data_IF_753069760111
#
_entry.id   IF_753069760111
#
_cell.length_a   1.000
_cell.length_b   1.000
_cell.length_c   1.000
_cell.angle_alpha   90.00
_cell.angle_beta   90.00
_cell.angle_gamma   90.00
#
_symmetry.space_group_name_H-M   'P 1'
#
loop_
_entity.id
_entity.type
_entity.pdbx_description
1 polymer ?
#
# COMPACT_ATOMS: atom_id res chain seq x y z
N UNK A 1 -19.06 2.63 2.98
CA UNK A 1 -17.98 1.49 3.64
C UNK A 1 -18.47 2.01 4.93
N UNK A 2 -18.32 1.68 6.04
CA UNK A 2 -18.67 2.35 7.28
C UNK A 2 -17.14 2.98 7.83
N UNK A 3 -17.65 4.11 8.32
CA UNK A 3 -16.13 5.07 8.32
C UNK A 3 -14.90 4.56 9.62
N UNK A 4 -15.30 3.52 10.51
CA UNK A 4 -14.76 2.71 11.66
C UNK A 4 -13.98 1.94 10.43
N UNK A 5 -14.38 1.33 9.90
CA UNK A 5 -13.36 0.42 8.89
C UNK A 5 -12.18 0.88 8.90
N UNK A 6 -12.46 2.26 7.82
CA UNK A 6 -11.82 2.53 7.08
C UNK A 6 -10.51 3.45 7.70
N UNK A 7 -11.15 4.15 8.61
CA UNK A 7 -10.01 4.65 9.59
C UNK A 7 -8.94 3.30 10.45
N UNK A 8 -9.32 2.24 10.74
CA UNK A 8 -8.76 1.18 11.16
C UNK A 8 -8.08 0.82 10.26
N UNK A 9 -8.08 0.69 8.83
CA UNK A 9 -7.77 0.25 7.72
C UNK A 9 -6.66 0.94 7.69
N UNK A 10 -6.42 2.78 7.64
CA UNK A 10 -5.43 3.71 7.11
C UNK A 10 -4.53 3.47 7.69
N UNK A 11 -4.41 3.03 9.24
CA UNK A 11 -3.34 2.47 10.44
C UNK A 11 -2.22 0.84 10.36
N UNK A 12 -3.77 0.36 9.86
CA UNK A 12 -3.32 -1.46 9.87
C UNK A 12 -2.15 -2.03 9.64
N UNK A 13 -1.50 -1.23 8.37
CA UNK A 13 -0.55 -1.87 7.39
C UNK A 13 -1.16 -3.43 7.40
N UNK A 14 -2.43 -3.97 6.99
CA UNK A 14 -2.59 -5.05 6.41
C UNK A 14 -2.45 -5.82 5.40
N UNK A 15 -2.08 -6.77 5.30
CA UNK A 15 -1.58 -7.43 3.83
C UNK A 15 -2.58 -7.86 2.84
N UNK A 16 -3.69 -7.51 3.86
CA UNK A 16 -5.37 -7.67 3.10
C UNK A 16 -5.80 -6.42 2.65
N UNK A 17 -6.04 -5.39 3.22
CA UNK A 17 -5.62 -4.23 3.04
C UNK A 17 -5.11 -3.63 1.78
N UNK A 18 -3.93 -4.08 1.63
CA UNK A 18 -2.73 -3.78 1.10
C UNK A 18 -2.69 -4.50 -0.90
N UNK A 19 -3.40 -6.04 -0.71
CA UNK A 19 -3.79 -6.76 -1.40
C UNK A 19 -5.18 -6.29 -2.42
N UNK A 20 -6.14 -5.77 -1.32
CA UNK A 20 -7.28 -5.31 -1.56
C UNK A 20 -7.77 -4.50 -2.64
N UNK A 21 -8.86 -3.62 -2.61
CA UNK A 21 -8.97 -1.85 -3.46
C UNK A 21 -10.11 -1.73 -2.93
N UNK A 22 -11.41 -1.80 -2.87
CA UNK A 22 -12.12 -1.53 -1.95
C UNK A 22 -12.09 -0.47 -0.93
N UNK A 23 -11.59 -0.54 -0.26
CA UNK A 23 -10.95 0.20 1.22
C UNK A 23 -10.06 1.51 0.90
N UNK A 24 -9.24 0.70 -0.07
CA UNK A 24 -8.21 1.75 -0.45
C UNK A 24 -8.95 3.00 -1.21
N UNK A 25 -9.78 2.52 -2.28
CA UNK A 25 -10.53 3.35 -2.69
C UNK A 25 -11.88 4.35 -2.21
N UNK A 26 -12.25 4.24 -1.66
CA UNK A 26 -13.12 4.51 -0.59
C UNK A 26 -12.15 5.46 0.35
N UNK A 27 -11.52 5.42 0.79
CA UNK A 27 -10.00 6.34 1.86
C UNK A 27 -9.69 7.17 0.97
N UNK A 28 -9.51 6.82 -0.29
CA UNK A 28 -8.64 7.74 -1.06
C UNK A 28 -9.36 8.93 -1.91
N UNK A 29 -10.99 8.14 -2.19
CA UNK A 29 -12.21 9.59 -2.35
C UNK A 29 -12.44 10.79 -1.03
N UNK A 30 -12.06 10.31 0.03
CA UNK A 30 -12.25 11.16 1.20
C UNK A 30 -11.11 12.10 1.50
N UNK A 31 -10.89 12.43 2.84
CA UNK A 31 -10.00 13.06 2.45
C UNK A 31 -8.36 12.30 3.23
N UNK A 32 -8.15 11.39 2.58
CA UNK A 32 -7.02 10.05 3.09
C UNK A 32 -5.84 10.39 1.90
N UNK A 33 -4.72 10.74 2.08
CA UNK A 33 -3.66 11.04 1.52
C UNK A 33 -2.62 9.45 1.78
N UNK A 34 -2.51 8.59 0.21
CA UNK A 34 -1.74 7.90 0.21
C UNK A 34 -0.50 7.56 0.61
N UNK A 35 0.22 6.98 1.90
CA UNK A 35 1.68 6.98 2.00
C UNK A 35 2.43 5.66 1.85
N UNK A 36 3.04 5.70 0.72
CA UNK A 36 3.94 4.67 0.34
C UNK A 36 5.21 4.59 1.13
N UNK A 37 5.33 3.24 1.37
CA UNK A 37 6.52 2.61 1.76
C UNK A 37 7.21 1.37 2.49
N UNK A 38 7.60 1.14 3.18
CA UNK A 38 7.67 -0.52 4.27
C UNK A 38 7.59 -0.28 5.61
N UNK A 39 8.62 -0.92 6.76
CA UNK A 39 8.58 -1.20 8.12
C UNK A 39 8.76 0.42 8.51
N UNK A 40 8.80 1.13 7.64
CA UNK A 40 8.70 2.74 8.33
C UNK A 40 7.78 3.15 8.94
N UNK A 41 6.44 2.72 8.57
CA UNK A 41 4.58 3.41 8.88
C UNK A 41 4.54 1.98 10.24
N UNK A 42 5.36 1.22 10.58
CA UNK A 42 4.97 0.30 11.69
C UNK A 42 5.60 0.70 13.12
N UNK A 43 6.28 1.72 12.68
CA UNK A 43 6.84 2.66 13.79
C UNK A 43 5.96 3.73 14.89
N UNK A 44 5.44 3.54 15.33
CA UNK A 44 4.34 4.12 15.96
C UNK A 44 4.96 5.39 16.85
N UNK A 45 5.01 6.11 17.17
CA UNK A 45 5.32 7.29 18.23
C UNK A 45 4.95 8.27 18.38
N UNK A 46 4.80 9.12 19.09
CA UNK A 46 4.22 10.81 18.83
C UNK A 46 4.19 11.63 18.16
N UNK A 47 5.10 11.46 16.97
CA UNK A 47 5.66 12.10 16.52
C UNK A 47 5.47 11.43 14.92
N UNK A 48 4.95 10.20 15.01
CA UNK A 48 4.16 9.72 13.67
C UNK A 48 3.59 10.44 13.02
N UNK A 49 3.30 10.44 11.40
CA UNK A 49 2.53 11.29 10.63
C UNK A 49 0.95 10.90 11.11
N UNK A 50 0.61 9.52 11.29
CA UNK A 50 -0.68 9.61 11.58
C UNK A 50 -1.10 9.76 13.09
N UNK A 51 -0.23 9.51 14.01
CA UNK A 51 -0.50 10.42 14.96
C UNK A 51 -0.47 12.64 14.98
N UNK A 52 0.38 12.82 14.17
CA UNK A 52 0.43 14.35 14.19
C UNK A 52 -0.85 14.48 13.57
N UNK A 53 -1.61 14.06 12.75
CA UNK A 53 -2.45 14.34 11.99
C UNK A 53 -3.95 14.14 12.99
N UNK A 54 -3.82 12.94 13.49
CA UNK A 54 -5.15 13.04 14.45
C UNK A 54 -4.89 13.88 15.45
N UNK A 55 -3.75 14.26 16.40
CA UNK A 55 -3.85 15.22 17.54
C UNK A 55 -4.31 16.80 17.03
N UNK A 56 -3.60 16.88 15.78
CA UNK A 56 -3.88 18.30 15.44
C UNK A 56 -4.78 18.34 14.45
N UNK A 57 -5.85 17.50 14.46
CA UNK A 57 -6.87 17.51 13.14
C UNK A 57 -6.82 17.73 12.42
N UNK A 58 -5.44 17.88 11.44
CA UNK A 58 -5.33 18.02 10.52
C UNK A 58 -6.26 17.99 9.22
N UNK A 59 -6.32 18.56 8.35
CA UNK A 59 -7.53 18.54 6.83
C UNK A 59 -7.17 16.88 6.26
N UNK A 60 -6.31 16.11 6.43
CA UNK A 60 -6.04 14.96 6.14
C UNK A 60 -5.60 13.68 7.20
N UNK A 61 -6.18 12.47 6.49
CA UNK A 61 -5.38 11.20 7.39
C UNK A 61 -4.38 10.54 6.76
N UNK A 62 -3.20 10.14 7.27
CA UNK A 62 -2.26 9.59 6.64
C UNK A 62 -3.31 8.02 6.08
N UNK A 63 -3.17 6.93 4.73
CA UNK A 63 -3.34 6.01 4.91
C UNK A 63 -2.25 5.46 4.50
N UNK A 64 -1.77 4.56 5.35
CA UNK A 64 -0.34 3.85 5.25
C UNK A 64 -0.72 2.48 4.18
N UNK A 65 0.47 2.39 3.01
CA UNK A 65 0.26 1.60 2.20
C UNK A 65 1.72 1.08 1.93
N UNK A 66 1.73 -0.05 2.70
CA UNK A 66 3.29 -0.38 3.22
C UNK A 66 3.74 -1.16 4.60
N UNK A 67 4.68 -2.32 4.36
CA UNK A 67 4.95 -3.07 5.23
C UNK A 67 6.51 -3.87 5.02
N UNK A 68 6.77 -4.48 6.14
CA UNK A 68 8.06 -5.07 5.67
C UNK A 68 8.59 -5.56 4.42
N UNK A 69 9.15 -5.03 3.54
CA UNK A 69 9.47 -6.02 2.27
C UNK A 69 8.70 -5.48 1.74
N UNK A 70 7.70 -4.30 1.25
CA UNK A 70 7.18 -3.58 0.39
C UNK A 70 8.35 -2.69 -0.19
N UNK A 71 8.22 -2.93 -1.68
CA UNK A 71 9.26 -1.77 -2.54
C UNK A 71 8.40 -1.23 -3.64
N UNK A 72 9.24 -1.03 -4.67
CA UNK A 72 8.81 0.13 -5.90
C UNK A 72 7.62 -1.11 -6.78
N UNK A 73 8.15 -2.31 -6.85
CA UNK A 73 7.44 -3.29 -7.63
C UNK A 73 6.16 -3.81 -7.01
N UNK A 74 6.07 -3.82 -5.75
CA UNK A 74 4.84 -3.71 -4.76
C UNK A 74 3.78 -2.72 -5.04
N UNK A 75 4.58 -1.62 -4.78
CA UNK A 75 3.47 -0.42 -5.00
C UNK A 75 3.48 -0.15 -6.39
N UNK A 76 4.27 -0.10 -7.26
CA UNK A 76 3.39 0.11 -8.77
C UNK A 76 1.90 -0.83 -8.70
N UNK A 77 2.29 -2.21 -8.21
CA UNK A 77 0.62 -3.00 -8.34
C UNK A 77 -0.46 -2.56 -7.22
N UNK A 78 -0.12 -1.85 -5.94
CA UNK A 78 -0.84 -1.23 -5.52
C UNK A 78 -1.45 0.21 -5.86
N UNK A 79 -0.48 0.76 -6.99
CA UNK A 79 -1.35 1.91 -7.12
C UNK A 79 -2.08 1.75 -8.79
N UNK A 80 -2.24 0.50 -9.56
CA UNK A 80 -2.93 0.23 -10.27
C UNK A 80 -4.38 -0.17 -10.28
N UNK A 81 -4.42 -0.57 -8.74
CA UNK A 81 -5.91 -0.39 -8.32
C UNK A 81 -6.45 0.92 -7.62
N UNK A 82 -5.69 1.47 -7.58
CA UNK A 82 -6.48 3.18 -7.10
C UNK A 82 -5.64 4.29 -8.19
N UNK A 83 -5.40 3.86 -9.65
CA UNK A 83 -5.08 4.93 -10.45
C UNK A 83 -6.09 5.92 -10.32
N UNK A 84 -7.51 5.76 -10.57
CA UNK A 84 -8.14 7.29 -10.87
C UNK A 84 -8.27 8.15 -9.25
N UNK A 85 -8.27 7.24 -7.89
CA UNK A 85 -8.19 7.86 -6.93
C UNK A 85 -7.07 9.34 -6.89
N UNK A 86 -5.57 8.66 -7.53
CA UNK A 86 -4.71 9.58 -7.77
C UNK A 86 -4.25 10.38 -8.61
N UNK A 87 -5.16 10.63 -9.38
CA UNK A 87 -5.40 11.45 -10.28
C UNK A 87 -5.62 12.67 -9.58
N UNK A 88 -4.31 13.72 -10.03
CA UNK A 88 -4.44 15.18 -9.21
C UNK A 88 -4.57 15.50 -7.77
N UNK A 89 -4.26 14.43 -7.44
CA UNK A 89 -3.95 13.82 -5.88
C UNK A 89 -2.55 14.18 -5.01
N UNK A 90 -2.42 14.40 -3.99
CA UNK A 90 -1.34 14.13 -3.72
C UNK A 90 -0.92 12.79 -2.91
N UNK A 91 0.73 12.60 -3.15
CA UNK A 91 1.10 11.22 -2.11
C UNK A 91 2.12 11.65 -1.72
N UNK A 92 2.59 10.46 -0.45
CA UNK A 92 4.13 10.51 -0.22
C UNK A 92 4.30 9.47 -0.20
N UNK A 93 6.07 9.02 -0.75
CA UNK A 93 6.76 8.08 -1.40
C UNK A 93 7.84 8.10 -0.26
N UNK A 94 7.92 6.75 0.76
CA UNK A 94 9.11 6.49 1.12
C UNK A 94 10.09 5.92 0.41
N UNK A 95 11.18 6.63 0.04
CA UNK A 95 12.34 5.76 -0.87
C UNK A 95 13.56 5.85 0.35
N UNK A 96 13.18 4.31 0.79
CA UNK A 96 14.73 3.74 1.12
C UNK A 96 16.37 3.40 0.78
N UNK A 97 16.72 3.71 0.90
CA UNK A 97 18.33 2.81 0.20
C UNK A 97 18.54 1.67 0.58
N UNK A 98 18.02 0.77 1.19
CA UNK A 98 18.29 -0.09 1.52
C UNK A 98 17.37 -1.25 0.45
N UNK A 99 16.62 -0.53 -0.26
CA UNK A 99 15.79 -1.54 -1.64
C UNK A 99 16.46 -1.48 -2.20
N UNK A 100 17.68 -0.98 -3.43
CA UNK A 100 18.30 -0.83 -3.76
C UNK A 100 19.48 -1.59 -3.84
N UNK A 101 19.43 -2.89 -3.32
CA UNK A 101 20.30 -3.96 -3.24
C UNK A 101 20.92 -4.53 -4.94
N UNK A 102 22.20 -5.20 -5.16
CA UNK A 102 21.87 -5.46 -6.59
C UNK A 102 21.14 -7.14 -7.43
N UNK A 103 20.56 -7.69 -6.00
CA UNK A 103 19.24 -8.58 -6.38
C UNK A 103 17.89 -7.64 -6.31
N UNK A 104 17.85 -6.78 -6.16
CA UNK A 104 16.51 -5.62 -5.81
C UNK A 104 15.72 -6.39 -4.78
N UNK A 105 14.46 -6.15 -5.07
CA UNK A 105 12.87 -7.09 -4.25
C UNK A 105 13.43 -8.39 -3.66
N UNK A 106 12.84 -8.33 -2.44
CA UNK A 106 13.07 -10.55 -2.47
C UNK A 106 11.87 -10.85 -3.31
N UNK A 107 11.95 -11.88 -3.31
CA UNK A 107 10.98 -12.58 -4.17
C UNK A 107 9.93 -13.03 -3.21
N UNK A 108 10.48 -13.57 -2.14
CA UNK A 108 9.02 -13.78 -1.04
C UNK A 108 8.58 -13.18 -0.47
N UNK A 109 9.22 -11.59 -0.12
CA UNK A 109 8.38 -10.52 0.61
C UNK A 109 7.68 -9.96 -0.77
N UNK A 110 7.93 -10.04 -2.21
CA UNK A 110 6.64 -9.97 -3.37
C UNK A 110 5.62 -9.98 -3.03
N UNK A 111 6.03 -11.50 -2.63
CA UNK A 111 4.86 -12.60 -3.04
C UNK A 111 4.34 -12.88 -2.19
N UNK A 112 4.27 -12.46 -0.94
CA UNK A 112 3.36 -12.12 0.12
C UNK A 112 1.91 -11.07 0.32
N UNK A 113 2.84 -9.83 -0.45
CA UNK A 113 1.91 -8.84 -1.03
C UNK A 113 1.59 -8.92 -2.11
N UNK A 114 2.07 -9.92 -2.51
CA UNK A 114 1.30 -9.63 -4.50
C UNK A 114 -0.36 -10.16 -4.88
N UNK A 115 -0.90 -9.41 -5.19
CA UNK A 115 -2.28 -9.60 -5.62
C UNK A 115 -2.61 -9.74 -7.07
N UNK A 116 -2.90 -10.95 -7.32
CA UNK A 116 -3.76 -11.32 -8.60
C UNK A 116 -4.66 -10.02 -8.88
N UNK A 117 -5.63 -9.50 -8.04
CA UNK A 117 -6.43 -8.85 -8.36
C UNK A 117 -6.35 -7.32 -9.09
N UNK A 118 -4.90 -7.03 -8.59
CA UNK A 118 -4.39 -5.75 -8.70
C UNK A 118 -3.87 -5.81 -10.14
N UNK A 119 -3.59 -7.39 -10.67
CA UNK A 119 -2.49 -7.38 -11.67
C UNK A 119 -3.58 -7.72 -12.87
N UNK A 120 -4.78 -8.05 -12.65
CA UNK A 120 -5.78 -8.36 -13.93
C UNK A 120 -6.51 -7.33 -13.93
N UNK A 121 -6.43 -6.16 -12.77
CA UNK A 121 -6.65 -4.92 -13.03
C UNK A 121 -5.60 -4.04 -13.98
N UNK A 122 -4.56 -3.87 -14.05
CA UNK A 122 -3.66 -3.66 -14.60
C UNK A 122 -3.38 -4.33 -16.16
N UNK A 123 -3.91 -5.37 -16.39
CA UNK A 123 -3.47 -6.26 -17.30
C UNK A 123 -5.14 -5.74 -18.69
N UNK A 124 -6.02 -5.17 -17.61
CA UNK A 124 -7.00 -4.39 -18.90
C UNK A 124 -7.05 -2.95 -18.76
N UNK A 125 -5.81 -2.48 -18.18
CA UNK A 125 -5.46 -0.96 -18.71
C UNK A 125 -4.59 -0.69 -19.12
N UNK A 126 -3.58 -1.70 -18.81
CA UNK A 126 -2.26 -1.12 -19.84
C UNK A 126 -2.30 -1.12 -21.08
N UNK A 127 -1.71 -0.47 -21.71
CA UNK A 127 -1.46 0.27 -22.99
C UNK A 127 -0.23 -0.26 -24.11
N UNK A 128 0.88 -1.06 -23.33
CA UNK A 128 1.39 -1.75 -23.97
C UNK A 128 2.85 -0.69 -23.84
N UNK A 129 2.87 -0.08 -23.20
CA UNK A 129 3.88 1.28 -22.97
C UNK A 129 5.37 0.41 -22.50
N UNK A 130 6.44 1.26 -22.89
CA UNK A 130 7.19 0.51 -21.98
C UNK A 130 7.76 0.16 -20.21
N UNK A 131 7.08 1.16 -19.54
CA UNK A 131 6.51 0.37 -18.34
C UNK A 131 5.65 -0.54 -18.22
N UNK A 132 4.71 -0.87 -19.02
CA UNK A 132 4.33 -2.29 -19.03
C UNK A 132 4.70 -3.14 -19.14
N UNK A 133 5.44 -2.78 -20.18
CA UNK A 133 6.46 -4.26 -21.00
C UNK A 133 7.13 -4.76 -19.80
N UNK A 134 7.84 -3.64 -19.16
CA UNK A 134 9.05 -3.91 -17.92
C UNK A 134 8.21 -4.55 -16.83
N UNK A 135 7.23 -3.95 -16.36
CA UNK A 135 6.80 -4.44 -15.34
C UNK A 135 6.29 -5.61 -15.49
N UNK A 136 5.44 -6.00 -16.98
CA UNK A 136 5.16 -7.88 -17.33
C UNK A 136 6.47 -8.36 -16.88
N UNK A 137 7.91 -8.15 -17.84
CA UNK A 137 9.00 -8.92 -17.06
C UNK A 137 9.51 -9.17 -16.24
N UNK A 138 9.53 -8.04 -15.46
CA UNK A 138 9.37 -7.93 -13.72
C UNK A 138 8.23 -8.65 -13.05
N UNK A 139 7.37 -9.01 -13.35
CA UNK A 139 6.62 -9.63 -12.59
C UNK A 139 6.99 -11.17 -12.59
N UNK A 140 7.02 -11.28 -13.84
CA UNK A 140 7.54 -12.94 -14.51
C UNK A 140 8.37 -13.61 -13.73
N UNK A 141 9.83 -12.46 -13.27
CA UNK A 141 10.93 -13.28 -12.90
C UNK A 141 10.62 -13.21 -11.15
N UNK A 142 9.25 -12.79 -10.37
CA UNK A 142 8.63 -13.04 -9.27
C UNK A 142 7.83 -14.70 -9.35
N UNK A 143 8.05 -15.67 -8.26
CA UNK A 143 7.21 -16.66 -8.36
C UNK A 143 5.64 -16.48 -8.18
N UNK A 144 5.05 -15.26 -7.84
CA UNK A 144 3.58 -15.15 -8.47
C UNK A 144 3.58 -14.53 -9.84
N UNK A 145 4.11 -14.19 -10.08
CA UNK A 145 3.95 -13.93 -11.66
C UNK A 145 3.99 -15.03 -12.72
N UNK A 146 4.08 -16.36 -12.32
CA UNK A 146 4.02 -17.35 -12.53
C UNK A 146 2.41 -18.47 -11.99
N UNK A 147 2.22 -17.79 -11.03
CA UNK A 147 1.07 -18.75 -10.43
C UNK A 147 0.03 -18.77 -10.79
N UNK A 148 -0.48 -18.32 -12.06
CA UNK A 148 -1.19 -18.49 -13.02
C UNK A 148 -1.10 -18.43 -14.82
N UNK A 149 -0.72 -19.54 -15.30
CA UNK A 149 -0.69 -19.89 -16.50
C UNK A 149 -1.44 -18.98 -17.43
N UNK A 150 -2.51 -18.88 -17.24
CA UNK A 150 -3.08 -18.00 -18.43
C UNK A 150 -2.83 -16.22 -18.28
N UNK A 151 -2.98 -16.12 -17.07
CA UNK A 151 -2.00 -14.52 -16.44
C UNK A 151 -0.25 -14.66 -16.92
N UNK A 152 0.16 -15.62 -16.59
CA UNK A 152 1.73 -15.53 -17.33
C UNK A 152 1.79 -15.52 -18.84
N UNK A 153 0.87 -16.18 -19.38
CA UNK A 153 1.21 -15.91 -20.66
C UNK A 153 0.81 -14.66 -21.09
N UNK A 154 -0.45 -14.06 -20.64
CA UNK A 154 -1.24 -12.85 -20.88
C UNK A 154 0.53 -11.88 -20.46
N UNK A 155 1.06 -11.73 -19.56
CA UNK A 155 1.90 -11.26 -19.03
C UNK A 155 3.27 -11.23 -19.93
N UNK A 156 3.50 -12.33 -20.06
CA UNK A 156 4.86 -12.77 -21.43
C UNK A 156 4.66 -12.11 -22.55
N UNK A 157 3.40 -11.91 -23.17
CA UNK A 157 2.82 -10.95 -24.47
C UNK A 157 2.67 -10.01 -24.11
N UNK A 158 2.60 -9.09 -22.77
CA UNK A 158 2.55 -7.51 -22.67
C UNK A 158 3.95 -7.40 -22.86
N UNK A 159 5.27 -8.24 -21.87
CA UNK A 159 6.40 -8.03 -21.99
C UNK A 159 7.30 -8.03 -23.07
N UNK A 160 7.11 -8.72 -24.09
CA UNK A 160 7.11 -8.86 -25.76
C UNK A 160 6.57 -7.79 -26.46
N UNK A 161 5.78 -7.15 -25.77
CA UNK A 161 5.41 -6.10 -26.62
C UNK A 161 3.89 -6.05 -27.47
N UNK A 162 3.11 -7.15 -27.10
CA UNK A 162 2.27 -7.74 -27.57
C UNK A 162 0.71 -7.55 -27.39
N UNK A 163 -0.29 -7.62 -27.75
CA UNK A 163 -1.36 -7.50 -26.89
C UNK A 163 -1.83 -8.69 -26.24
N UNK A 164 -2.41 -9.19 -25.04
CA UNK A 164 -2.96 -10.32 -24.75
C UNK A 164 -4.05 -10.84 -25.62
N UNK A 165 -4.26 -12.14 -25.79
CA UNK A 165 -5.56 -12.77 -26.59
C UNK A 165 -6.68 -12.67 -26.02
N UNK A 166 -8.07 -12.52 -26.85
CA UNK A 166 -9.28 -12.42 -26.64
C UNK A 166 -9.07 -13.56 -25.92
N UNK A 167 -8.89 -14.81 -25.94
CA UNK A 167 -9.25 -16.33 -24.60
C UNK A 167 -8.56 -15.64 -23.35
N UNK A 168 -7.44 -14.55 -23.33
CA UNK A 168 -6.62 -14.51 -22.02
C UNK A 168 -6.87 -13.53 -21.73
N UNK A 169 -7.77 -12.43 -22.10
CA UNK A 169 -8.43 -11.23 -22.02
C UNK A 169 -9.91 -11.50 -21.21
N UNK A 170 -10.88 -12.52 -22.21
CA UNK A 170 -11.74 -13.29 -21.56
C UNK A 170 -11.54 -13.90 -20.13
N UNK A 171 -10.64 -14.61 -19.80
CA UNK A 171 -10.13 -15.42 -18.76
C UNK A 171 -9.40 -14.32 -17.44
N UNK A 172 -9.12 -13.28 -18.03
CA UNK A 172 -8.76 -12.17 -17.30
C UNK A 172 -9.89 -11.00 -16.44
N UNK A 173 -10.56 -10.97 -17.36
CA UNK A 173 -11.94 -10.16 -16.83
C UNK A 173 -12.88 -11.33 -16.00
N UNK A 174 -13.29 -12.15 -16.37
CA UNK A 174 -13.63 -13.45 -15.43
C UNK A 174 -13.28 -13.53 -13.87
N UNK A 175 -11.35 -13.82 -14.31
CA UNK A 175 -10.85 -13.90 -12.74
C UNK A 175 -10.88 -12.57 -12.23
N UNK A 176 -10.97 -11.37 -12.46
CA UNK A 176 -10.67 -10.10 -11.97
C UNK A 176 -12.34 -10.03 -11.55
N UNK A 177 -13.32 -10.15 -11.81
CA UNK A 177 -14.73 -10.14 -11.86
C UNK A 177 -14.86 -10.91 -10.09
N UNK A 178 -14.42 -12.01 -10.39
CA UNK A 178 -14.45 -13.15 -9.18
C UNK A 178 -13.72 -12.91 -7.96
N UNK A 179 -12.63 -11.95 -7.97
CA UNK A 179 -11.96 -11.68 -7.16
C UNK A 179 -11.98 -10.15 -6.71
N UNK A 180 -12.55 -9.18 -7.26
CA UNK A 180 -13.42 -8.52 -7.01
C UNK A 180 -14.84 -8.89 -5.78
N UNK A 181 -15.07 -9.82 -6.47
CA UNK A 181 -16.51 -9.83 -5.63
C UNK A 181 -15.91 -10.41 -4.21
N UNK A 182 -14.88 -11.39 -4.07
CA UNK A 182 -14.27 -11.43 -3.21
C UNK A 182 -13.95 -10.35 -1.99
N UNK A 183 -13.16 -9.16 -2.54
CA UNK A 183 -12.49 -8.71 -1.87
C UNK A 183 -13.75 -7.70 -1.39
N UNK A 184 -14.87 -7.75 -1.96
CA UNK A 184 -16.11 -6.62 -1.49
C UNK A 184 -17.31 -7.86 -0.32
N UNK A 185 -16.45 -9.34 0.05
CA UNK A 185 -16.92 -9.77 1.37
C UNK A 185 -15.90 -9.70 2.04
N UNK A 186 -14.63 -9.44 1.90
CA UNK A 186 -13.49 -9.37 2.69
C UNK A 186 -13.32 -7.55 3.25
N UNK A 187 -13.70 -7.14 2.49
CA UNK A 187 -13.69 -5.80 3.13
C UNK A 187 -14.96 -5.01 3.53
N UNK A 188 -15.79 -6.02 4.30
CA UNK A 188 -16.74 -5.99 5.30
C UNK A 188 -16.26 -6.73 6.88
N UNK A 189 -15.89 -7.56 6.81
CA UNK A 189 -14.61 -8.06 8.05
C UNK A 189 -14.34 -6.75 8.89
N UNK A 190 -13.62 -7.17 9.97
CA UNK A 190 -13.54 -6.14 10.66
C UNK A 190 -11.91 -6.32 11.02
N UNK A 191 -11.37 -4.89 10.42
CA UNK A 191 -10.00 -5.20 10.15
C UNK A 191 -9.39 -4.63 11.91
N UNK A 192 -8.33 -5.22 12.39
CA UNK A 192 -8.14 -4.88 14.03
C UNK A 192 -7.81 -3.35 14.42
N UNK A 193 -8.01 -2.92 15.66
CA UNK A 193 -7.99 -1.37 16.37
C UNK A 193 -6.80 -1.16 16.31
N UNK A 194 -5.60 -2.29 16.77
CA UNK A 194 -4.50 -2.32 17.63
C UNK A 194 -3.75 -0.71 17.27
N UNK A 195 -3.53 -0.79 15.85
CA UNK A 195 -2.45 0.72 15.54
C UNK A 195 -3.56 2.11 15.85
N UNK A 196 -4.86 2.13 15.60
CA UNK A 196 -5.87 3.15 16.08
C UNK A 196 -5.32 3.53 17.51
N UNK A 197 -5.78 2.60 18.22
CA UNK A 197 -5.31 2.32 19.81
C UNK A 197 -4.34 3.21 20.44
N UNK A 198 -2.90 2.44 19.60
CA UNK A 198 -1.73 2.85 19.58
C UNK A 198 -1.68 4.67 19.33
N UNK A 199 -2.20 5.01 18.22
CA UNK A 199 -2.75 6.41 17.72
C UNK A 199 -2.81 7.32 18.69
N UNK A 200 -4.24 6.83 19.48
CA UNK A 200 -4.59 7.53 20.70
C UNK A 200 -3.39 7.63 21.80
N UNK A 201 -3.03 6.79 22.28
CA UNK A 201 -2.32 6.76 23.22
C UNK A 201 -0.81 7.56 23.14
N UNK A 202 -0.75 7.76 22.12
CA UNK A 202 0.50 8.08 21.37
C UNK A 202 0.40 9.79 21.31
N UNK A 203 -1.26 10.41 21.08
CA UNK A 203 -1.51 11.71 21.07
C UNK A 203 -1.32 12.27 22.48
N UNK A 204 -1.67 11.69 23.84
CA UNK A 204 -1.39 12.06 24.85
C UNK A 204 -0.56 12.49 25.34
N UNK A 205 0.88 12.60 25.03
CA UNK A 205 2.14 12.72 24.92
C UNK A 205 2.28 13.49 24.44
N UNK A 206 1.19 14.59 23.30
CA UNK A 206 1.63 15.67 22.71
C UNK A 206 0.93 16.83 23.62
N UNK A 207 1.97 18.09 23.11
CA UNK A 207 1.30 19.31 23.50
C UNK A 207 -0.26 19.86 22.61
N UNK A 208 -0.57 20.40 23.25
CA UNK A 208 -2.26 20.47 22.90
C UNK A 208 -2.34 21.54 21.32
N UNK A 209 -1.21 22.32 21.52
CA UNK A 209 -1.04 23.19 20.27
C UNK A 209 0.44 22.59 20.04
N UNK A 210 0.34 22.67 17.97
CA UNK A 210 1.07 22.36 17.72
C UNK A 210 1.91 23.59 17.54
N UNK A 211 3.72 23.03 17.45
CA UNK A 211 4.70 23.68 17.75
C UNK A 211 5.59 23.31 17.39
N UNK A 212 6.61 23.50 16.01
CA UNK A 212 7.71 22.40 15.60
C UNK A 212 8.71 22.55 16.96
N UNK A 213 9.24 23.14 17.87
CA UNK A 213 10.23 23.38 18.60
C UNK A 213 10.23 22.54 19.58
N UNK A 214 8.91 22.81 20.20
CA UNK A 214 8.19 22.06 21.59
C UNK A 214 8.37 20.12 21.08
N UNK A 215 7.88 20.16 19.61
CA UNK A 215 8.04 18.74 19.44
C UNK A 215 9.22 18.33 19.41
N UNK A 216 10.42 18.71 18.82
CA UNK A 216 11.72 18.74 18.31
C UNK A 216 12.48 18.32 19.60
N UNK A 217 12.03 18.75 20.53
CA UNK A 217 12.70 19.10 22.46
C UNK A 217 12.29 18.09 23.00
N UNK A 218 10.63 17.41 22.42
CA UNK A 218 10.02 16.54 23.05
C UNK A 218 10.10 15.06 22.54
N UNK A 219 10.88 15.28 20.92
CA UNK A 219 11.57 13.96 20.39
C UNK A 219 12.64 13.51 21.00
N UNK A 220 13.45 14.47 21.35
CA UNK A 220 14.79 14.83 21.90
C UNK A 220 15.21 13.84 23.19
N UNK A 221 13.95 13.84 24.07
CA UNK A 221 14.09 13.69 25.40
C UNK A 221 13.21 12.13 25.32
N UNK A 222 12.21 11.90 24.63
CA UNK A 222 11.62 10.62 24.65
C UNK A 222 12.97 9.72 24.00
N UNK A 223 13.88 10.59 22.73
CA UNK A 223 14.59 9.70 22.15
C UNK A 223 15.64 8.98 23.20
N UNK A 224 16.31 10.30 24.01
CA UNK A 224 17.35 9.94 25.04
C UNK A 224 16.95 8.60 26.19
N UNK A 225 15.83 8.65 26.28
CA UNK A 225 15.37 7.73 27.55
C UNK A 225 14.79 6.34 26.99
N UNK A 226 14.18 5.97 25.53
CA UNK A 226 14.38 5.01 25.02
C UNK A 226 16.00 4.37 24.72
N UNK A 227 16.67 5.26 24.83
CA UNK A 227 18.30 4.76 24.23
C UNK A 227 19.51 4.14 25.56
N UNK A 228 19.07 5.05 26.90
CA UNK A 228 19.47 4.21 27.82
C UNK A 228 19.45 2.64 28.34
N UNK A 229 18.34 2.35 27.44
CA UNK A 229 18.47 0.95 28.35
C UNK A 229 18.95 -0.27 26.90
N UNK A 230 19.63 0.02 26.40
CA UNK A 230 20.43 -0.61 25.62
C UNK A 230 21.80 -0.97 25.44
#
# INVERSE_FOLDING_TARGET
MNPTVVDNAAASLSPQVLKGQLIKRNALEHDYVPFFGSSEWSRFDPFHPSVLAAKYKRSYRPFLLGARGSQSLTHFFVMQSVNPQLKNKKAVVFVSPQWFTPKGEDPNAFSFYYSTLQTTNWIKQQNGSKMDRYAAYRLLQMPSGNSDKVIAGALARIAAGLKPTTSQMLYVNLRNRILLNEDQIFSRYRIPLNNEETIDKNEELLPAQYNYQKLDQLAGKIGAEKNVFK
#
